data_IF_810993039407
#
_entry.id   IF_810993039407
#
_cell.length_a   1.000
_cell.length_b   1.000
_cell.length_c   1.000
_cell.angle_alpha   90.00
_cell.angle_beta   90.00
_cell.angle_gamma   90.00
#
_symmetry.space_group_name_H-M   'P 1'
#
loop_
_entity.id
_entity.type
_entity.pdbx_description
1 polymer ?
#
# COMPACT_ATOMS: atom_id res chain seq x y z
N UNK A 1 -28.80 -8.22 10.08
CA UNK A 1 -28.51 -9.12 9.56
C UNK A 1 -27.44 -9.70 10.38
N UNK A 2 -27.79 -11.17 10.79
CA UNK A 2 -26.97 -11.59 12.14
C UNK A 2 -25.82 -11.91 12.53
N UNK A 3 -25.14 -11.81 10.83
CA UNK A 3 -23.49 -12.31 10.57
C UNK A 3 -22.85 -11.23 9.45
N UNK A 4 -22.08 -10.36 10.25
CA UNK A 4 -21.09 -9.51 9.39
C UNK A 4 -19.37 -10.06 9.75
N UNK A 5 -18.87 -10.59 8.71
CA UNK A 5 -17.13 -10.29 9.18
C UNK A 5 -16.14 -9.35 10.06
N UNK A 6 -15.89 -9.86 10.67
CA UNK A 6 -14.77 -9.23 11.28
C UNK A 6 -14.52 -8.21 11.19
N UNK A 7 -12.99 -8.36 10.03
CA UNK A 7 -12.26 -7.95 9.09
C UNK A 7 -11.52 -8.17 8.10
N UNK A 8 -10.92 -7.91 7.30
CA UNK A 8 -10.45 -8.22 5.56
C UNK A 8 -9.02 -8.94 6.51
N UNK A 9 -8.87 -10.32 6.17
CA UNK A 9 -8.39 -11.65 6.13
C UNK A 9 -7.08 -11.49 5.65
N UNK A 10 -6.90 -11.69 4.43
CA UNK A 10 -5.44 -10.97 3.77
C UNK A 10 -6.25 -11.20 1.96
N UNK A 11 -4.92 -10.89 1.16
CA UNK A 11 -5.10 -10.63 0.16
C UNK A 11 -4.30 -11.45 -0.71
N UNK A 12 -4.92 -12.60 -2.68
CA UNK A 12 -3.83 -12.99 -2.94
C UNK A 12 -3.55 -12.29 -4.42
N UNK A 13 -2.12 -11.91 -4.52
CA UNK A 13 -1.85 -11.46 -5.66
C UNK A 13 -0.89 -12.62 -6.72
N UNK A 14 -1.28 -12.20 -8.17
CA UNK A 14 -0.30 -12.69 -8.98
C UNK A 14 0.99 -11.86 -8.66
N UNK A 15 2.73 -12.91 -8.80
CA UNK A 15 3.45 -12.34 -9.23
C UNK A 15 4.47 -13.32 -10.12
N UNK A 16 5.24 -12.96 -10.72
CA UNK A 16 5.95 -13.64 -11.83
C UNK A 16 6.66 -14.55 -11.65
N UNK A 17 7.52 -14.31 -10.06
CA UNK A 17 8.17 -14.96 -9.38
C UNK A 17 8.09 -15.03 -7.52
N UNK A 18 7.94 -16.07 -7.22
CA UNK A 18 7.56 -15.99 -5.72
C UNK A 18 8.77 -15.49 -5.25
N UNK A 19 10.20 -15.71 -5.69
CA UNK A 19 11.47 -15.33 -4.39
C UNK A 19 11.68 -13.84 -4.99
N UNK A 20 11.53 -14.06 -6.21
CA UNK A 20 11.83 -12.06 -6.43
C UNK A 20 11.24 -11.15 -5.85
N UNK A 21 9.64 -11.99 -5.54
CA UNK A 21 8.60 -10.92 -4.72
C UNK A 21 8.56 -10.77 -3.32
N UNK A 22 9.23 -12.31 -2.92
CA UNK A 22 9.20 -12.47 -1.26
C UNK A 22 10.24 -11.68 -0.84
N UNK A 23 11.67 -11.22 -1.47
CA UNK A 23 12.80 -10.80 -1.16
C UNK A 23 12.29 -9.27 -1.36
N UNK A 24 11.51 -8.96 -1.98
CA UNK A 24 11.48 -7.45 -2.02
C UNK A 24 10.54 -7.04 -1.35
N UNK A 25 9.76 -7.42 -0.66
CA UNK A 25 8.94 -7.31 0.33
C UNK A 25 9.31 -7.36 1.41
N UNK A 26 9.81 -8.65 2.28
CA UNK A 26 11.10 -8.94 2.78
C UNK A 26 12.05 -7.44 3.07
N UNK A 27 12.73 -6.85 1.98
CA UNK A 27 13.71 -6.20 2.32
C UNK A 27 12.63 -4.36 2.10
N UNK A 28 11.79 -3.90 1.44
CA UNK A 28 11.20 -2.89 1.60
C UNK A 28 10.11 -2.84 2.56
N UNK A 29 9.75 -3.48 2.99
CA UNK A 29 8.62 -3.24 4.24
C UNK A 29 8.68 -4.07 5.62
N UNK A 30 9.84 -5.20 5.36
CA UNK A 30 10.31 -5.58 6.80
C UNK A 30 9.08 -7.25 7.04
N UNK A 31 8.71 -7.50 6.12
CA UNK A 31 7.57 -8.09 6.16
C UNK A 31 7.71 -9.84 6.70
N UNK A 32 7.81 -10.49 7.16
CA UNK A 32 8.08 -11.68 7.73
C UNK A 32 6.92 -12.79 7.03
N UNK A 33 7.97 -13.86 6.24
CA UNK A 33 7.74 -14.73 5.28
C UNK A 33 6.94 -16.34 6.35
N UNK A 34 6.14 -16.47 6.85
CA UNK A 34 5.77 -17.67 7.50
C UNK A 34 5.94 -18.72 6.14
N UNK A 35 5.05 -18.79 5.30
CA UNK A 35 5.42 -19.91 4.27
C UNK A 35 6.01 -19.79 2.74
N UNK A 36 6.77 -20.60 2.58
CA UNK A 36 7.17 -20.00 1.29
C UNK A 36 7.59 -21.54 0.61
N UNK A 37 7.29 -21.33 -1.22
CA UNK A 37 7.15 -22.88 -1.99
C UNK A 37 7.65 -22.20 -2.93
N UNK A 38 9.01 -22.41 -3.60
CA UNK A 38 9.43 -21.87 -4.52
C UNK A 38 8.72 -22.60 -5.85
N UNK A 39 9.01 -21.19 -6.62
CA UNK A 39 8.11 -21.82 -7.88
C UNK A 39 6.63 -21.80 -7.60
N UNK A 40 6.17 -21.46 -6.73
CA UNK A 40 4.83 -21.73 -6.28
C UNK A 40 3.72 -20.43 -5.71
N UNK A 41 4.29 -20.20 -4.22
CA UNK A 41 4.01 -19.23 -3.39
C UNK A 41 4.98 -18.97 -2.33
N UNK A 42 4.73 -17.35 -1.38
CA UNK A 42 5.33 -17.16 -0.35
C UNK A 42 3.93 -16.21 0.30
N UNK A 43 3.82 -16.82 1.26
CA UNK A 43 2.75 -16.10 2.77
C UNK A 43 3.69 -15.25 2.98
N UNK A 44 3.16 -14.27 3.67
CA UNK A 44 3.62 -13.08 4.23
C UNK A 44 2.76 -12.33 5.09
N UNK A 45 3.36 -11.86 6.61
CA UNK A 45 2.46 -10.41 7.29
C UNK A 45 3.73 -9.65 8.10
N UNK A 46 2.98 -8.75 8.54
CA UNK A 46 3.58 -7.59 9.05
C UNK A 46 2.81 -7.54 10.39
N UNK A 47 2.16 -8.47 11.12
CA UNK A 47 1.67 -9.15 12.47
C UNK A 47 1.89 -10.65 12.27
N UNK A 48 3.00 -10.93 13.55
CA UNK A 48 3.04 -12.02 14.34
C UNK A 48 1.91 -12.84 14.66
N UNK A 49 1.36 -12.08 14.49
CA UNK A 49 -0.33 -12.81 15.49
C UNK A 49 -0.73 -13.14 14.36
N UNK A 50 -1.18 -13.25 12.93
CA UNK A 50 -1.40 -13.52 12.00
C UNK A 50 -1.08 -14.57 10.84
N UNK A 51 -1.66 -15.12 10.13
CA UNK A 51 -1.13 -16.17 9.09
C UNK A 51 -0.55 -15.38 8.26
N UNK A 52 -1.00 -14.73 6.96
CA UNK A 52 -0.85 -13.88 6.25
C UNK A 52 -1.56 -12.86 6.02
N UNK A 53 -0.90 -11.92 6.05
CA UNK A 53 -2.43 -10.51 4.94
C UNK A 53 -1.44 -10.46 3.77
N UNK A 54 -0.56 -11.05 3.03
CA UNK A 54 -0.53 -11.30 1.74
C UNK A 54 -0.19 -12.48 1.14
N UNK A 55 -0.49 -13.45 0.48
CA UNK A 55 -0.33 -14.43 -0.70
C UNK A 55 0.03 -13.81 -2.00
N UNK A 56 1.45 -13.86 -2.35
CA UNK A 56 2.19 -14.13 -3.37
C UNK A 56 2.34 -15.50 -4.56
N UNK A 57 1.46 -15.43 -5.11
CA UNK A 57 1.20 -16.56 -6.11
C UNK A 57 1.99 -16.34 -7.64
N UNK A 58 2.80 -17.39 -7.83
CA UNK A 58 3.52 -17.54 -9.45
C UNK A 58 3.14 -18.03 -9.90
N UNK A 59 3.48 -16.93 -10.91
CA UNK A 59 2.35 -17.41 -12.73
C UNK A 59 3.77 -17.60 -13.59
N UNK A 60 5.05 -17.47 -13.59
CA UNK A 60 6.01 -17.66 -14.41
C UNK A 60 6.03 -16.32 -15.07
N UNK A 61 7.30 -15.89 -15.39
CA UNK A 61 8.00 -14.89 -16.22
C UNK A 61 7.49 -13.96 -17.45
N UNK A 62 7.01 -14.92 -17.90
CA UNK A 62 5.95 -14.29 -19.39
C UNK A 62 4.58 -13.88 -19.09
N UNK A 63 4.22 -13.52 -17.65
CA UNK A 63 2.84 -13.51 -17.50
C UNK A 63 2.75 -11.80 -17.33
N UNK A 64 1.75 -11.49 -18.36
CA UNK A 64 1.38 -9.93 -18.23
C UNK A 64 1.27 -9.37 -17.26
N UNK A 65 1.47 -7.92 -16.78
CA UNK A 65 1.50 -7.28 -15.94
C UNK A 65 -0.24 -7.03 -15.80
N UNK A 66 -0.43 -5.89 -14.72
CA UNK A 66 -1.82 -5.40 -14.29
C UNK A 66 -2.08 -4.64 -15.14
N UNK A 67 -3.37 -4.74 -16.27
CA UNK A 67 -3.93 -3.07 -17.20
C UNK A 67 -3.98 -2.48 -16.38
N UNK A 68 -3.61 -0.96 -16.85
CA UNK A 68 -4.82 0.20 -16.19
C UNK A 68 -6.30 0.32 -17.00
N UNK A 69 -6.90 0.18 -16.00
CA UNK A 69 -8.95 0.84 -16.43
C UNK A 69 -9.02 -0.76 -16.83
N UNK A 70 -8.75 -1.55 -16.25
CA UNK A 70 -9.88 -2.89 -16.43
C UNK A 70 -10.08 -3.17 -15.07
N UNK A 71 -11.20 -4.47 -14.85
CA UNK A 71 -11.27 -4.66 -13.48
C UNK A 71 -10.43 -5.68 -12.62
N UNK A 72 -9.99 -5.65 -11.84
CA UNK A 72 -9.31 -6.40 -11.12
C UNK A 72 -8.73 -5.67 -9.66
N UNK A 73 -7.44 -6.10 -8.42
CA UNK A 73 -6.92 -5.16 -7.76
C UNK A 73 -6.68 -4.06 -8.65
N UNK A 74 -6.82 -2.75 -7.91
CA UNK A 74 -6.43 -1.66 -7.87
C UNK A 74 -5.15 -1.08 -7.05
N UNK A 75 -5.44 -1.48 -5.71
CA UNK A 75 -3.91 -1.73 -4.62
C UNK A 75 -4.68 -2.52 -3.72
N UNK A 76 -3.43 -2.49 -2.82
CA UNK A 76 -4.05 -2.90 -1.61
C UNK A 76 -3.09 -2.18 -0.85
N UNK A 77 -3.37 -2.03 1.02
CA UNK A 77 -2.37 -0.75 1.66
C UNK A 77 -2.21 -1.19 3.09
N UNK A 78 -0.80 -0.59 3.05
CA UNK A 78 -0.06 -1.30 4.76
C UNK A 78 -0.60 0.26 5.25
N UNK A 79 -0.69 0.15 6.39
CA UNK A 79 -1.04 1.43 7.73
C UNK A 79 0.26 1.32 8.39
N UNK A 80 1.16 2.25 8.52
CA UNK A 80 2.05 2.63 9.41
C UNK A 80 1.15 3.06 10.78
N UNK A 81 2.41 2.50 11.92
CA UNK A 81 1.48 2.70 13.35
C UNK A 81 2.00 4.40 13.51
N UNK A 82 2.58 5.02 13.04
CA UNK A 82 3.01 6.56 12.94
C UNK A 82 3.32 7.35 11.38
N UNK A 83 2.88 8.82 11.78
CA UNK A 83 3.40 9.73 11.02
C UNK A 83 4.86 9.45 10.52
N UNK A 84 5.84 9.25 11.87
CA UNK A 84 7.16 9.43 11.22
C UNK A 84 7.72 7.91 10.82
N UNK A 85 7.31 6.85 11.25
CA UNK A 85 7.45 5.77 10.73
C UNK A 85 7.29 5.70 8.50
N UNK A 86 6.04 6.73 8.52
CA UNK A 86 6.21 6.74 7.14
C UNK A 86 6.76 7.63 6.13
N UNK A 87 7.28 8.69 7.15
CA UNK A 87 8.36 9.25 6.99
C UNK A 87 9.96 8.70 6.66
N UNK A 88 9.97 7.71 7.66
CA UNK A 88 11.39 7.17 7.32
C UNK A 88 10.94 5.69 6.36
N UNK A 89 10.01 5.40 6.06
CA UNK A 89 9.28 4.84 4.84
C UNK A 89 9.71 5.29 3.30
N UNK A 90 9.16 6.59 3.52
CA UNK A 90 9.67 7.13 2.55
C UNK A 90 11.26 7.52 2.00
N UNK A 91 11.86 7.89 2.76
CA UNK A 91 13.12 8.08 2.53
C UNK A 91 13.99 6.39 2.31
N UNK A 92 13.39 5.45 2.63
CA UNK A 92 13.59 3.96 2.03
C UNK A 92 13.64 4.05 0.68
N UNK A 93 11.95 4.28 0.46
CA UNK A 93 11.85 4.56 -1.16
C UNK A 93 12.98 5.39 -2.03
N UNK A 94 13.66 6.60 -1.38
CA UNK A 94 14.43 7.23 -2.06
C UNK A 94 15.50 6.69 -2.26
N UNK A 95 16.27 5.97 -1.20
CA UNK A 95 17.41 5.04 -1.05
C UNK A 95 17.48 4.26 -1.78
N UNK A 96 16.52 3.36 -1.81
CA UNK A 96 16.46 2.31 -3.16
C UNK A 96 16.07 2.46 -4.53
N UNK A 97 16.21 3.97 -4.63
CA UNK A 97 15.22 4.41 -5.64
C UNK A 97 13.95 3.78 -6.72
N UNK A 98 12.88 3.47 -5.26
CA UNK A 98 11.48 2.91 -5.81
C UNK A 98 11.06 4.19 -6.23
N UNK A 99 10.48 4.02 -7.55
CA UNK A 99 9.50 5.07 -8.42
C UNK A 99 8.20 5.12 -7.30
N UNK A 100 7.98 6.81 -7.31
CA UNK A 100 6.66 6.68 -6.52
C UNK A 100 5.62 7.27 -7.63
N UNK A 101 4.33 6.57 -7.39
CA UNK A 101 3.71 6.96 -8.18
C UNK A 101 2.83 8.11 -8.20
N UNK A 102 2.12 8.05 -7.27
CA UNK A 102 1.75 9.61 -6.91
C UNK A 102 1.50 9.70 -5.06
N UNK A 103 1.33 10.64 -4.69
CA UNK A 103 1.20 10.89 -3.06
C UNK A 103 -0.53 11.69 -3.08
N UNK A 104 -1.06 11.69 -2.36
CA UNK A 104 -2.34 11.79 -1.82
C UNK A 104 -2.02 12.04 -0.56
N UNK A 105 -2.89 13.77 -0.07
CA UNK A 105 -3.53 13.94 1.17
C UNK A 105 -5.09 14.24 1.17
N UNK A 106 -5.80 12.60 2.04
CA UNK A 106 -6.95 12.88 1.65
C UNK A 106 -7.36 13.65 3.25
N UNK A 107 -7.05 14.01 3.71
CA UNK A 107 -7.39 15.17 5.06
C UNK A 107 -7.46 14.11 6.10
N UNK A 108 -7.60 13.12 6.24
CA UNK A 108 -7.71 12.09 7.34
C UNK A 108 -6.42 11.56 7.49
N UNK A 109 -6.13 11.05 6.19
CA UNK A 109 -4.84 9.84 5.86
C UNK A 109 -3.93 11.00 4.82
N UNK A 110 -2.89 10.17 4.96
CA UNK A 110 -1.92 10.17 3.54
C UNK A 110 -1.35 8.93 3.29
N UNK A 111 -1.52 9.22 1.51
CA UNK A 111 -1.05 7.85 1.11
C UNK A 111 0.22 7.77 0.16
N UNK A 112 0.92 7.16 0.39
CA UNK A 112 1.99 7.20 -0.88
C UNK A 112 2.17 5.44 -1.17
N UNK A 113 1.93 5.90 -3.09
CA UNK A 113 1.54 4.70 -3.55
C UNK A 113 2.32 4.34 -4.64
N UNK A 114 3.15 3.34 -4.94
CA UNK A 114 3.83 2.61 -5.83
C UNK A 114 3.82 1.06 -6.09
N UNK A 115 4.15 0.52 -6.99
CA UNK A 115 4.34 -0.63 -7.98
C UNK A 115 5.23 -1.66 -7.18
N UNK A 116 4.86 -2.73 -6.94
CA UNK A 116 5.85 -4.12 -6.55
C UNK A 116 6.34 -4.37 -8.03
N UNK A 117 7.65 -5.09 -7.69
CA UNK A 117 7.65 -5.72 -9.24
C UNK A 117 7.38 -6.17 -10.37
N UNK A 118 5.89 -6.82 -10.18
CA UNK A 118 5.01 -7.26 -11.09
C UNK A 118 3.92 -6.15 -11.55
N UNK A 119 4.46 -4.80 -10.60
CA UNK A 119 3.24 -3.81 -10.90
C UNK A 119 1.87 -3.92 -10.48
N UNK A 120 2.21 -4.09 -9.44
CA UNK A 120 0.71 -4.57 -8.89
C UNK A 120 0.87 -3.16 -7.64
N UNK A 121 -0.52 -2.30 -7.39
CA UNK A 121 -0.44 -1.53 -6.68
C UNK A 121 -0.28 -1.84 -5.34
N UNK A 122 0.61 -0.49 -4.78
CA UNK A 122 0.77 -1.09 -3.22
C UNK A 122 0.20 0.65 -3.07
N UNK A 123 -0.53 0.69 -2.14
CA UNK A 123 -0.62 2.15 -0.86
C UNK A 123 0.10 1.45 0.22
N UNK A 124 0.85 2.62 0.83
CA UNK A 124 1.59 2.93 2.41
C UNK A 124 0.96 4.17 2.95
N UNK A 125 0.18 4.18 3.90
CA UNK A 125 -0.63 4.69 4.65
C UNK A 125 -0.36 5.06 6.15
N UNK A 126 -0.59 6.29 6.41
CA UNK A 126 -0.32 6.57 8.11
C UNK A 126 -2.26 7.08 8.13
N UNK A 127 -2.84 6.86 8.58
CA UNK A 127 -4.48 7.23 9.47
C UNK A 127 -4.49 7.98 10.71
N UNK A 128 -5.04 8.97 10.71
CA UNK A 128 -4.98 9.75 12.03
C UNK A 128 -5.85 8.96 13.18
N UNK A 129 -6.27 9.30 14.01
CA UNK A 129 -7.19 8.42 15.20
C UNK A 129 -8.16 9.07 14.61
N UNK A 130 -9.56 8.26 14.59
CA UNK A 130 -11.13 8.33 14.04
C UNK A 130 -11.77 9.72 14.36
N UNK A 131 -11.30 9.91 16.32
CA UNK A 131 -11.90 10.92 16.82
C UNK A 131 -11.71 12.33 16.00
N UNK A 132 -10.60 12.19 14.92
CA UNK A 132 -10.10 13.65 14.38
C UNK A 132 -10.42 13.91 12.94
N UNK A 133 -11.30 12.76 12.50
CA UNK A 133 -11.60 12.94 11.08
C UNK A 133 -13.18 13.72 10.81
N UNK A 134 -13.01 14.63 9.97
CA UNK A 134 -13.53 15.47 9.28
C UNK A 134 -14.99 15.04 8.85
N UNK A 135 -16.06 15.34 9.11
CA UNK A 135 -17.36 14.73 8.43
C UNK A 135 -17.85 15.93 8.15
N UNK A 136 -19.03 15.53 6.87
CA UNK A 136 -19.69 16.39 6.60
C UNK A 136 -21.22 16.05 7.14
N UNK A 137 -22.29 17.48 6.46
CA UNK A 137 -23.60 16.99 7.14
C UNK A 137 -24.31 15.71 7.68
N UNK A 138 -23.82 14.83 6.35
CA UNK A 138 -24.87 13.51 6.47
C UNK A 138 -23.65 12.26 6.95
N UNK A 139 -22.67 12.93 7.28
CA UNK A 139 -21.89 12.21 8.46
C UNK A 139 -20.88 10.83 7.20
N UNK A 140 -20.62 11.98 6.00
CA UNK A 140 -20.00 10.89 5.66
C UNK A 140 -18.20 12.00 5.66
N UNK A 141 -17.26 10.92 5.53
CA UNK A 141 -15.56 11.58 5.60
C UNK A 141 -15.21 12.46 4.88
N UNK A 142 -15.01 13.80 5.04
CA UNK A 142 -14.59 14.79 4.06
C UNK A 142 -13.13 14.07 3.81
N UNK A 143 -13.25 14.19 2.63
CA UNK A 143 -11.87 13.51 1.76
C UNK A 143 -10.96 14.18 1.31
N UNK A 144 -9.92 14.87 1.07
CA UNK A 144 -8.85 16.09 0.96
C UNK A 144 -8.95 17.13 1.43
N UNK A 145 -7.61 17.60 1.28
CA UNK A 145 -7.53 19.08 2.16
C UNK A 145 -7.47 19.83 1.06
N UNK A 146 -7.75 21.15 1.22
CA UNK A 146 -6.98 22.33 0.18
C UNK A 146 -5.49 22.58 0.96
N UNK A 147 -5.17 22.54 1.84
CA UNK A 147 -3.42 22.53 2.71
C UNK A 147 -3.42 20.97 3.51
N UNK A 148 -2.14 20.25 2.85
CA UNK A 148 -1.52 19.14 3.52
C UNK A 148 -2.00 18.70 5.38
N UNK A 149 -3.04 18.66 5.89
CA UNK A 149 -2.80 18.34 7.21
C UNK A 149 -1.32 17.36 8.03
N UNK A 150 -1.11 17.04 6.90
CA UNK A 150 -0.13 15.54 6.50
C UNK A 150 0.81 16.01 6.08
N UNK A 151 1.55 17.34 6.31
CA UNK A 151 2.84 17.64 5.69
C UNK A 151 3.69 16.86 6.22
N UNK A 152 4.56 16.89 5.12
CA UNK A 152 5.71 15.87 5.22
C UNK A 152 6.95 15.79 4.12
N UNK A 153 7.94 15.30 3.91
CA UNK A 153 9.10 15.44 2.71
C UNK A 153 8.63 14.77 1.58
N UNK A 154 7.01 14.46 1.26
CA UNK A 154 6.36 14.35 0.44
C UNK A 154 5.54 15.32 -0.34
N UNK A 155 5.53 16.09 0.32
CA UNK A 155 5.28 17.66 -0.43
C UNK A 155 5.58 18.08 -1.54
N UNK A 156 6.57 17.90 -2.15
CA UNK A 156 7.22 18.07 -3.24
C UNK A 156 6.67 17.28 -4.17
N UNK A 157 6.13 15.98 -4.31
CA UNK A 157 5.56 15.28 -4.44
C UNK A 157 4.33 14.96 -4.93
N UNK A 158 3.57 15.38 -3.57
CA UNK A 158 2.26 16.66 -3.87
C UNK A 158 2.49 17.75 -5.04
N UNK A 159 2.54 18.49 -4.85
CA UNK A 159 3.07 19.49 -5.57
C UNK A 159 3.37 19.20 -7.08
N UNK A 160 4.18 18.48 -7.88
CA UNK A 160 4.41 17.76 -8.56
C UNK A 160 2.81 17.37 -9.48
N UNK A 161 2.63 16.56 -8.64
CA UNK A 161 1.47 15.58 -9.27
C UNK A 161 0.22 16.53 -9.35
N UNK A 162 0.01 17.34 -8.23
CA UNK A 162 -0.93 18.71 -9.00
C UNK A 162 -0.85 19.33 -10.18
N UNK A 163 0.64 19.69 -10.52
CA UNK A 163 0.42 20.38 -11.53
C UNK A 163 1.04 19.61 -13.11
N UNK A 164 0.95 17.87 -12.71
CA UNK A 164 1.04 17.31 -14.08
C UNK A 164 -0.95 17.04 -15.07
N UNK A 165 -1.59 17.26 -13.65
CA UNK A 165 -3.18 17.25 -13.90
C UNK A 165 -4.15 18.54 -13.96
N UNK A 166 -3.24 19.53 -14.16
CA UNK A 166 -3.90 20.71 -14.20
C UNK A 166 -3.61 21.48 -15.87
#
# INVERSE_FOLDING_TARGET
MSYKPRKLGHVNIFVRNAARSRAWYEDLFGLHTYGFTPGRAAFMTSDLGNSHEIALMEVGEDAAGPQPGQVGLNHLAWYMDSLDDLKEWYFRLKEKNVPIDWVSDHGHAIGIYIRDPDGNGIEVSYEMPSSEWGHDPNGYMIGGTKRGRLSGPWDEDIARDARAHA
#
